data_IF_160011672780
#
_entry.id   IF_160011672780
#
_cell.length_a   1.000
_cell.length_b   1.000
_cell.length_c   1.000
_cell.angle_alpha   90.00
_cell.angle_beta   90.00
_cell.angle_gamma   90.00
#
_symmetry.space_group_name_H-M   'P 1'
#
loop_
_entity.id
_entity.type
_entity.pdbx_description
1 polymer ?
#
# COMPACT_ATOMS: atom_id res chain seq x y z
N UNK A 1 36.26 -12.16 21.54
CA UNK A 1 36.68 -11.94 20.52
C UNK A 1 36.36 -11.55 19.23
N UNK A 2 36.91 -10.52 19.04
CA UNK A 2 36.50 -9.77 17.79
C UNK A 2 36.80 -10.37 16.42
N UNK A 3 35.68 -10.45 15.74
CA UNK A 3 35.58 -11.32 14.44
C UNK A 3 36.05 -11.14 13.16
N UNK A 4 36.73 -10.02 13.45
CA UNK A 4 38.02 -9.10 13.00
C UNK A 4 39.37 -9.89 12.58
N UNK A 5 39.92 -9.19 13.77
CA UNK A 5 41.58 -10.09 14.10
C UNK A 5 41.17 -11.34 15.05
N UNK A 6 40.33 -11.30 15.54
CA UNK A 6 40.16 -12.83 16.71
C UNK A 6 40.98 -12.29 17.94
N UNK A 7 41.11 -11.22 18.71
CA UNK A 7 41.38 -10.44 19.91
C UNK A 7 40.73 -10.75 20.75
N UNK A 8 40.51 -10.54 21.92
CA UNK A 8 39.81 -10.27 23.19
C UNK A 8 39.94 -8.80 22.98
N UNK A 9 38.34 -8.40 23.56
CA UNK A 9 37.79 -7.52 23.64
C UNK A 9 36.76 -7.09 24.73
N UNK A 10 37.22 -5.82 25.20
CA UNK A 10 36.32 -5.04 26.41
C UNK A 10 34.77 -5.01 25.99
N UNK A 11 33.59 -4.89 26.70
CA UNK A 11 32.20 -4.34 25.78
C UNK A 11 32.36 -3.06 26.55
N UNK A 12 33.71 -2.26 27.26
CA UNK A 12 33.48 -0.88 27.11
C UNK A 12 34.46 0.26 26.75
N UNK A 13 35.37 -0.80 25.54
CA UNK A 13 36.06 -0.83 24.50
C UNK A 13 34.87 -0.53 23.47
N UNK A 14 34.01 -0.46 23.32
CA UNK A 14 33.33 -0.94 22.34
C UNK A 14 32.51 0.49 22.05
N UNK A 15 32.70 1.60 20.84
CA UNK A 15 32.08 2.10 20.87
C UNK A 15 30.53 2.15 19.27
N UNK A 16 29.56 2.81 20.19
CA UNK A 16 28.47 2.92 18.78
C UNK A 16 28.86 3.95 17.69
N UNK A 17 29.26 4.00 16.87
CA UNK A 17 29.21 5.07 16.12
C UNK A 17 27.88 5.41 14.99
N UNK A 18 27.24 6.15 15.75
CA UNK A 18 26.31 6.96 14.88
C UNK A 18 26.28 7.10 13.47
N UNK A 19 25.60 6.14 12.45
CA UNK A 19 25.20 6.14 11.06
C UNK A 19 24.78 7.90 10.76
N UNK A 20 25.12 8.88 10.27
CA UNK A 20 23.99 10.02 10.19
C UNK A 20 22.90 10.05 9.14
N UNK A 21 21.63 9.81 9.04
CA UNK A 21 20.61 9.83 8.33
C UNK A 21 20.73 9.84 7.26
N UNK A 22 21.80 11.02 6.51
CA UNK A 22 21.66 11.47 5.37
C UNK A 22 23.07 10.67 4.68
N UNK A 23 23.88 10.00 5.58
CA UNK A 23 24.94 9.19 5.14
C UNK A 23 24.19 7.59 4.96
N UNK A 24 23.21 6.93 5.66
CA UNK A 24 22.70 5.94 5.74
C UNK A 24 21.94 5.42 4.44
N UNK A 25 21.20 7.01 3.66
CA UNK A 25 20.08 6.96 2.75
C UNK A 25 21.06 6.67 1.73
N UNK A 26 22.44 7.25 1.41
CA UNK A 26 23.47 7.19 0.10
C UNK A 26 23.99 5.60 0.41
N UNK A 27 23.73 5.15 1.35
CA UNK A 27 24.54 3.69 0.99
C UNK A 27 23.92 2.39 0.40
N UNK A 28 24.15 2.07 -0.29
CA UNK A 28 23.49 0.94 -1.47
C UNK A 28 24.61 -0.39 -0.60
N UNK A 29 23.51 -1.39 -0.50
CA UNK A 29 23.63 -2.40 -0.04
C UNK A 29 23.60 -3.86 -1.23
N UNK A 30 24.20 -4.50 -0.90
CA UNK A 30 23.94 -5.77 -2.23
C UNK A 30 22.89 -6.89 -1.15
N UNK A 31 22.21 -7.44 -2.34
CA UNK A 31 21.15 -8.66 -1.12
C UNK A 31 22.20 -9.36 -1.11
N UNK A 32 21.77 -10.23 0.42
CA UNK A 32 22.44 -11.59 1.42
C UNK A 32 22.67 -12.42 0.01
N UNK A 33 22.11 -13.06 -1.25
CA UNK A 33 21.93 -13.73 -2.03
C UNK A 33 23.02 -13.81 -3.23
N UNK A 34 24.13 -12.53 -3.42
CA UNK A 34 24.31 -12.28 -4.22
C UNK A 34 25.60 -13.54 -4.75
N UNK A 35 25.90 -13.84 -4.12
CA UNK A 35 26.95 -15.29 -3.89
C UNK A 35 26.23 -16.22 -4.61
N UNK A 36 24.49 -16.12 -4.56
CA UNK A 36 24.17 -17.33 -5.27
C UNK A 36 23.50 -16.90 -6.64
N UNK A 37 23.67 -15.42 -6.79
CA UNK A 37 23.53 -14.62 -8.60
C UNK A 37 22.31 -13.87 -8.50
N UNK A 38 22.36 -13.20 -7.18
CA UNK A 38 20.94 -12.24 -7.18
C UNK A 38 21.82 -11.07 -7.01
N UNK A 39 21.59 -10.12 -8.36
CA UNK A 39 22.26 -9.12 -8.71
C UNK A 39 21.57 -7.59 -8.22
N UNK A 40 20.42 -7.67 -6.70
CA UNK A 40 19.74 -6.95 -6.84
C UNK A 40 20.84 -5.55 -5.53
N UNK A 41 20.64 -4.23 -5.90
CA UNK A 41 21.61 -3.95 -5.04
C UNK A 41 20.23 -2.48 -4.96
N UNK A 42 20.49 -1.79 -3.39
CA UNK A 42 19.12 -1.06 -2.62
C UNK A 42 19.52 -0.50 -1.61
N UNK A 43 19.32 0.41 -1.35
CA UNK A 43 18.77 0.86 0.04
C UNK A 43 18.77 -0.15 0.88
N UNK A 44 19.13 -0.04 2.40
CA UNK A 44 18.85 -1.26 3.31
C UNK A 44 17.43 -1.88 3.58
N UNK A 45 16.49 -0.68 3.68
CA UNK A 45 15.19 -1.30 3.68
C UNK A 45 14.73 -2.11 2.99
N UNK A 46 15.04 -1.74 1.29
CA UNK A 46 15.23 -2.25 -0.18
C UNK A 46 15.55 -3.60 0.15
N UNK A 47 16.63 -3.59 0.30
CA UNK A 47 17.59 -5.16 0.44
C UNK A 47 16.33 -6.03 1.55
N UNK A 48 16.25 -5.70 2.61
CA UNK A 48 14.85 -6.34 3.44
C UNK A 48 14.42 -6.72 3.17
N UNK A 49 13.44 -5.99 2.67
CA UNK A 49 12.09 -6.44 1.94
C UNK A 49 12.44 -7.56 0.65
N UNK A 50 13.36 -6.74 -0.47
CA UNK A 50 13.97 -8.10 -1.50
C UNK A 50 14.05 -9.10 -1.17
N UNK A 51 14.58 -9.05 0.01
CA UNK A 51 15.77 -10.70 0.35
C UNK A 51 14.20 -11.44 1.18
N UNK A 52 12.86 -10.87 1.88
CA UNK A 52 12.04 -11.62 2.87
C UNK A 52 10.91 -11.87 1.60
N UNK A 53 10.48 -11.28 0.83
CA UNK A 53 9.37 -11.02 0.16
C UNK A 53 9.47 -11.60 -1.50
N UNK A 54 10.75 -11.03 -2.47
CA UNK A 54 10.86 -11.02 -3.58
C UNK A 54 12.10 -11.55 -4.38
N UNK A 55 12.74 -12.16 -3.49
CA UNK A 55 14.17 -12.95 -3.36
C UNK A 55 14.25 -14.44 -4.22
N UNK A 56 14.09 -15.12 -5.22
CA UNK A 56 14.22 -16.36 -5.99
C UNK A 56 15.42 -17.26 -5.43
N UNK A 57 16.20 -15.84 -5.22
CA UNK A 57 17.92 -17.01 -5.13
C UNK A 57 17.77 -17.45 -3.53
N UNK A 58 16.76 -17.59 -3.00
CA UNK A 58 17.13 -18.10 -1.39
C UNK A 58 17.29 -19.59 -1.57
N UNK A 59 17.56 -19.97 -0.42
CA UNK A 59 18.16 -21.27 -0.70
C UNK A 59 16.99 -22.32 0.28
N UNK A 60 16.58 -22.75 -0.17
CA UNK A 60 15.64 -23.81 0.56
C UNK A 60 15.93 -25.34 0.32
N UNK A 61 15.44 -26.19 1.32
CA UNK A 61 15.51 -27.51 1.87
C UNK A 61 14.48 -28.39 1.08
N UNK A 62 14.57 -28.85 -0.14
CA UNK A 62 14.07 -30.22 -0.83
C UNK A 62 13.43 -30.75 0.54
N UNK A 63 11.55 -30.91 0.02
CA UNK A 63 10.99 -32.12 1.19
C UNK A 63 11.43 -33.63 0.68
N UNK A 64 11.55 -33.77 -0.58
CA UNK A 64 11.81 -35.24 -0.60
C UNK A 64 13.27 -35.48 -0.41
N UNK A 65 14.31 -34.80 -0.71
CA UNK A 65 15.25 -35.23 -0.96
C UNK A 65 16.54 -34.38 0.34
N UNK A 66 15.99 -33.51 0.70
CA UNK A 66 16.67 -32.87 1.95
C UNK A 66 17.62 -32.31 1.24
N UNK A 67 18.23 -31.84 -0.23
CA UNK A 67 18.93 -31.33 -0.94
C UNK A 67 18.53 -29.49 -0.69
N UNK A 68 19.65 -29.35 -0.53
CA UNK A 68 19.74 -27.64 -0.32
C UNK A 68 19.70 -27.54 -2.19
N UNK A 69 18.34 -26.74 -2.32
CA UNK A 69 18.51 -25.96 -3.72
C UNK A 69 17.75 -24.75 -3.62
N UNK A 70 18.17 -23.82 -4.88
CA UNK A 70 17.52 -22.64 -4.95
C UNK A 70 15.61 -22.76 -5.38
N UNK A 71 15.33 -21.61 -4.79
CA UNK A 71 13.82 -21.47 -4.92
C UNK A 71 13.71 -21.61 -6.54
N UNK A 72 14.42 -20.78 -6.77
CA UNK A 72 14.01 -20.61 -8.86
C UNK A 72 14.23 -22.04 -9.47
N UNK A 73 15.04 -23.05 -8.80
CA UNK A 73 15.28 -24.32 -9.42
C UNK A 73 14.58 -25.39 -8.53
N UNK A 74 13.51 -25.03 -8.05
CA UNK A 74 13.14 -26.05 -7.67
C UNK A 74 12.54 -27.24 -7.81
N UNK A 75 11.44 -26.25 -9.35
CA UNK A 75 10.62 -26.89 -9.95
C UNK A 75 11.66 -27.70 -11.66
N UNK A 76 12.87 -27.60 -11.51
CA UNK A 76 13.72 -28.17 -12.23
C UNK A 76 14.41 -29.27 -11.81
N UNK A 77 14.69 -29.14 -10.56
CA UNK A 77 15.18 -29.77 -9.43
C UNK A 77 14.16 -31.38 -9.29
N UNK A 78 13.08 -31.24 -9.18
CA UNK A 78 11.89 -31.63 -9.06
C UNK A 78 11.81 -33.02 -10.66
N UNK A 79 11.83 -31.78 -11.90
CA UNK A 79 11.46 -32.70 -12.90
C UNK A 79 13.20 -33.46 -13.36
N UNK A 80 13.72 -33.02 -12.99
CA UNK A 80 15.50 -33.78 -13.17
C UNK A 80 15.41 -34.85 -11.89
N UNK A 81 14.19 -35.52 -11.38
CA UNK A 81 14.42 -36.95 -10.95
C UNK A 81 14.43 -37.00 -9.75
N UNK A 82 14.31 -35.57 -8.84
CA UNK A 82 14.08 -35.70 -7.26
C UNK A 82 13.80 -36.96 -6.56
N UNK A 83 14.33 -37.98 -5.98
CA UNK A 83 14.11 -39.13 -5.56
C UNK A 83 14.17 -38.80 -3.86
N UNK A 84 13.24 -39.34 -3.14
CA UNK A 84 12.98 -39.73 -2.26
C UNK A 84 14.18 -39.68 -1.60
N UNK A 85 15.03 -39.16 -0.65
CA UNK A 85 15.35 -39.88 0.77
C UNK A 85 15.31 -40.95 1.35
N UNK A 86 16.11 -42.40 0.95
CA UNK A 86 15.35 -43.35 1.39
C UNK A 86 16.92 -43.52 3.45
N UNK A 87 15.97 -43.22 4.26
CA UNK A 87 16.69 -42.54 5.51
C UNK A 87 17.74 -44.54 5.45
N UNK A 88 19.20 -43.99 4.84
CA UNK A 88 19.88 -44.56 5.06
C UNK A 88 20.05 -44.93 6.61
N UNK A 89 19.85 -46.35 7.25
CA UNK A 89 19.57 -46.86 8.83
C UNK A 89 20.29 -45.90 9.85
N UNK A 90 19.87 -45.13 10.99
CA UNK A 90 20.27 -45.81 12.30
C UNK A 90 18.99 -44.98 12.97
N UNK A 91 18.37 -46.08 13.87
CA UNK A 91 17.48 -46.15 15.27
C UNK A 91 16.30 -45.06 15.36
N UNK A 92 15.49 -45.91 15.20
CA UNK A 92 14.10 -45.83 16.35
C UNK A 92 12.90 -44.61 15.90
N UNK A 93 12.19 -45.64 15.25
CA UNK A 93 10.50 -44.56 15.44
C UNK A 93 10.24 -44.33 16.68
N UNK A 94 9.64 -43.14 16.53
CA UNK A 94 7.89 -43.51 16.78
C UNK A 94 7.29 -42.80 16.30
N UNK A 95 6.72 -43.78 15.36
CA UNK A 95 5.34 -43.62 14.39
C UNK A 95 4.86 -42.20 14.35
N UNK A 96 4.87 -41.81 12.97
CA UNK A 96 3.32 -40.98 12.43
C UNK A 96 2.59 -41.32 11.53
N UNK A 97 1.57 -42.24 11.38
CA UNK A 97 0.66 -42.68 10.65
C UNK A 97 0.79 -41.40 9.36
N UNK A 98 1.37 -41.29 8.40
CA UNK A 98 0.99 -40.77 7.09
C UNK A 98 -0.08 -41.04 6.67
N UNK A 99 -1.32 -40.50 6.72
CA UNK A 99 -2.30 -41.30 5.71
C UNK A 99 -1.75 -40.31 4.51
N UNK A 100 -2.06 -41.36 3.44
CA UNK A 100 -1.46 -41.24 1.83
C UNK A 100 -3.05 -40.82 1.45
N UNK A 101 -2.68 -39.46 1.03
CA UNK A 101 -4.18 -38.88 0.90
C UNK A 101 -4.69 -39.15 -0.61
N UNK A 102 -5.26 -39.95 -0.93
CA UNK A 102 -5.86 -40.60 -2.48
C UNK A 102 -5.84 -39.01 -3.14
N UNK A 103 -5.79 -39.29 -4.86
CA UNK A 103 -6.22 -38.50 -5.30
C UNK A 103 -7.53 -37.45 -5.63
N UNK A 104 -8.76 -38.77 -4.81
CA UNK A 104 -9.98 -38.58 -4.65
C UNK A 104 -10.34 -37.54 -3.67
N UNK A 105 -9.08 -37.99 -2.20
CA UNK A 105 -9.38 -36.60 -0.86
C UNK A 105 -8.56 -35.31 -1.79
N UNK A 106 -7.83 -35.30 -2.38
CA UNK A 106 -7.24 -33.89 -2.99
C UNK A 106 -8.51 -33.36 -3.79
N UNK A 107 -9.53 -34.23 -4.80
CA UNK A 107 -10.35 -33.63 -5.60
C UNK A 107 -11.16 -33.26 -4.72
N UNK A 108 -11.62 -33.50 -3.84
CA UNK A 108 -12.96 -33.18 -2.64
C UNK A 108 -12.70 -31.86 -2.10
N UNK A 109 -11.23 -32.35 -1.49
CA UNK A 109 -10.53 -30.74 -1.07
C UNK A 109 -10.67 -29.77 -1.91
N UNK A 110 -10.58 -29.78 -3.28
CA UNK A 110 -10.12 -28.79 -4.38
C UNK A 110 -11.83 -28.26 -4.74
N UNK A 111 -12.80 -29.29 -4.66
CA UNK A 111 -13.81 -28.89 -4.84
C UNK A 111 -14.77 -28.03 -3.61
N UNK A 112 -14.08 -28.01 -2.33
CA UNK A 112 -14.38 -27.78 -1.25
C UNK A 112 -14.02 -26.10 -1.07
N UNK A 113 -13.12 -26.13 -1.63
CA UNK A 113 -12.12 -24.52 -1.72
C UNK A 113 -12.81 -23.95 -2.42
N UNK A 114 -12.61 -24.62 -3.71
CA UNK A 114 -13.76 -23.60 -5.01
C UNK A 114 -14.85 -23.33 -4.49
N UNK A 115 -15.69 -24.04 -4.02
CA UNK A 115 -17.28 -23.70 -3.36
C UNK A 115 -16.78 -22.20 -2.35
N UNK A 116 -15.78 -22.37 -1.20
CA UNK A 116 -15.34 -21.87 0.03
C UNK A 116 -14.78 -20.21 -0.75
N UNK A 117 -14.68 -20.12 -2.05
CA UNK A 117 -13.93 -19.33 -2.60
C UNK A 117 -14.81 -18.82 -3.23
N UNK A 118 -16.04 -19.37 -3.77
CA UNK A 118 -17.09 -18.71 -5.30
C UNK A 118 -18.24 -18.02 -4.17
N UNK A 119 -18.72 -18.27 -2.85
CA UNK A 119 -19.48 -17.64 -2.21
C UNK A 119 -18.95 -16.08 -1.75
N UNK A 120 -17.88 -16.13 -1.27
CA UNK A 120 -17.67 -14.72 -0.54
C UNK A 120 -17.39 -13.79 -1.64
N UNK A 121 -17.06 -14.08 -3.26
CA UNK A 121 -16.66 -13.29 -4.26
C UNK A 121 -18.42 -12.90 -4.78
N UNK A 122 -19.36 -13.84 -5.02
CA UNK A 122 -20.80 -14.27 -5.44
C UNK A 122 -21.63 -13.08 -4.07
N UNK A 123 -21.29 -12.87 -3.26
CA UNK A 123 -21.79 -11.98 -2.10
C UNK A 123 -21.32 -10.58 -1.93
N UNK A 124 -20.11 -10.46 -1.35
CA UNK A 124 -19.44 -9.56 -1.69
C UNK A 124 -19.42 -8.54 -2.65
N UNK A 125 -19.63 -8.87 -3.93
CA UNK A 125 -19.15 -8.36 -4.94
C UNK A 125 -20.44 -7.44 -5.29
N UNK A 126 -21.69 -8.12 -5.57
CA UNK A 126 -22.82 -7.10 -5.56
C UNK A 126 -23.06 -6.24 -4.39
N UNK A 127 -22.71 -6.82 -2.82
CA UNK A 127 -23.07 -5.51 -1.88
C UNK A 127 -21.99 -4.59 -2.27
N UNK A 128 -20.41 -4.75 -2.53
CA UNK A 128 -19.56 -3.45 -2.88
C UNK A 128 -19.69 -2.76 -3.85
N UNK A 129 -20.57 -3.23 -4.86
CA UNK A 129 -21.27 -2.59 -6.10
C UNK A 129 -22.32 -1.42 -5.70
N UNK A 130 -22.88 -2.36 -4.95
CA UNK A 130 -23.93 -0.98 -4.29
C UNK A 130 -24.06 -0.26 -3.52
N UNK A 131 -22.82 -0.35 -2.05
CA UNK A 131 -22.15 0.68 -1.87
C UNK A 131 -21.46 1.78 -3.08
N UNK A 132 -20.51 1.19 -3.82
CA UNK A 132 -20.13 2.08 -4.63
C UNK A 132 -21.19 2.85 -5.13
N UNK A 133 -22.22 2.93 -6.14
CA UNK A 133 -23.61 3.26 -6.31
C UNK A 133 -23.82 4.21 -5.27
N UNK A 134 -24.40 3.89 -4.25
CA UNK A 134 -24.74 4.62 -3.30
C UNK A 134 -23.85 5.66 -3.18
N UNK A 135 -22.49 5.92 -2.61
CA UNK A 135 -21.44 6.52 -2.57
C UNK A 135 -21.54 7.74 -4.15
N UNK A 136 -21.39 7.01 -5.00
CA UNK A 136 -21.66 8.20 -6.49
C UNK A 136 -22.79 9.20 -6.17
N UNK A 137 -24.07 8.37 -6.62
CA UNK A 137 -25.52 9.06 -5.91
C UNK A 137 -25.42 10.28 -5.36
N UNK A 138 -24.77 10.36 -3.85
CA UNK A 138 -24.27 10.88 -2.75
C UNK A 138 -23.52 12.08 -3.00
N UNK A 139 -22.62 11.59 -3.53
CA UNK A 139 -21.80 12.79 -4.24
C UNK A 139 -22.18 13.85 -4.77
N UNK A 140 -22.57 12.83 -6.17
CA UNK A 140 -23.49 13.82 -7.00
C UNK A 140 -24.26 15.14 -6.44
N UNK A 141 -25.46 14.24 -5.25
CA UNK A 141 -26.24 15.13 -4.89
C UNK A 141 -25.73 16.08 -3.54
N UNK A 142 -24.66 15.91 -3.06
CA UNK A 142 -24.14 16.68 -2.72
C UNK A 142 -23.22 18.11 -3.13
N UNK A 143 -22.65 17.96 -4.61
CA UNK A 143 -21.79 18.43 -5.39
C UNK A 143 -23.15 19.32 -6.26
N UNK A 144 -24.52 18.49 -6.74
CA UNK A 144 -25.41 19.82 -7.26
C UNK A 144 -26.29 20.78 -6.16
N UNK A 145 -26.38 20.45 -4.77
CA UNK A 145 -26.43 21.07 -3.07
C UNK A 145 -25.86 22.17 -3.39
N UNK A 146 -24.13 21.98 -3.53
CA UNK A 146 -23.21 22.83 -3.36
C UNK A 146 -23.13 24.24 -4.69
N UNK A 147 -23.35 23.18 -5.81
CA UNK A 147 -23.75 24.07 -6.69
C UNK A 147 -24.59 25.25 -6.99
N UNK A 148 -25.83 24.85 -6.56
CA UNK A 148 -27.87 25.82 -6.25
C UNK A 148 -26.84 26.94 -5.16
N UNK A 149 -26.46 26.42 -4.15
CA UNK A 149 -25.83 27.48 -3.09
C UNK A 149 -24.80 28.60 -3.54
N UNK A 150 -24.20 28.03 -4.41
CA UNK A 150 -23.03 29.07 -4.85
C UNK A 150 -23.57 29.83 -6.19
N UNK A 151 -24.47 29.39 -6.74
CA UNK A 151 -25.12 29.84 -7.42
C UNK A 151 -26.53 31.14 -6.77
N UNK A 152 -27.01 30.15 -6.22
CA UNK A 152 -27.38 31.65 -4.86
C UNK A 152 -27.05 32.45 -4.59
N UNK A 153 -25.94 32.77 -3.93
CA UNK A 153 -25.15 33.13 -3.65
C UNK A 153 -24.29 33.93 -4.77
N UNK A 154 -23.58 33.77 -5.63
CA UNK A 154 -23.55 34.39 -6.69
C UNK A 154 -24.90 35.92 -7.52
N UNK A 155 -26.23 34.96 -7.68
CA UNK A 155 -27.01 36.30 -7.98
C UNK A 155 -27.75 37.05 -6.89
N UNK A 156 -27.06 36.75 -5.37
CA UNK A 156 -27.71 37.90 -4.43
C UNK A 156 -26.16 38.95 -4.65
N UNK A 157 -24.95 38.74 -4.44
CA UNK A 157 -23.74 39.49 -4.63
C UNK A 157 -24.19 40.53 -6.13
N UNK A 158 -24.58 39.77 -7.20
CA UNK A 158 -25.12 40.28 -8.31
C UNK A 158 -26.53 41.56 -7.69
N UNK A 159 -27.19 41.13 -7.62
CA UNK A 159 -27.90 41.73 -7.22
C UNK A 159 -27.78 43.30 -6.18
N UNK A 160 -27.01 42.66 -5.18
CA UNK A 160 -26.77 43.35 -4.03
C UNK A 160 -25.76 45.10 -4.51
N UNK A 161 -24.54 44.41 -5.70
CA UNK A 161 -23.79 45.26 -6.53
C UNK A 161 -24.62 46.14 -7.17
N UNK A 162 -25.62 45.44 -8.07
CA UNK A 162 -26.63 46.47 -9.10
C UNK A 162 -26.93 47.21 -7.68
N UNK A 163 -27.70 46.77 -6.79
CA UNK A 163 -28.92 48.38 -5.88
C UNK A 163 -27.96 48.97 -5.42
N UNK A 164 -26.32 49.04 -5.08
CA UNK A 164 -25.74 49.93 -3.86
C UNK A 164 -25.24 50.59 -5.57
N UNK A 165 -25.22 49.96 -6.84
CA UNK A 165 -24.59 50.99 -7.74
C UNK A 165 -25.90 51.74 -8.26
N UNK A 166 -27.12 51.16 -8.33
CA UNK A 166 -28.01 52.64 -8.58
C UNK A 166 -28.11 53.50 -7.28
N UNK A 167 -28.34 53.19 -5.79
CA UNK A 167 -28.55 53.86 -5.02
C UNK A 167 -27.53 54.90 -4.47
N UNK A 168 -26.19 54.76 -4.65
CA UNK A 168 -25.03 55.80 -4.19
C UNK A 168 -25.43 57.08 -5.14
N UNK A 169 -25.26 56.73 -6.96
CA UNK A 169 -25.71 58.08 -7.44
C UNK A 169 -27.68 58.71 -7.04
N UNK A 170 -28.17 58.05 -6.95
CA UNK A 170 -29.46 58.85 -6.85
C UNK A 170 -29.07 59.45 -5.38
N UNK A 171 -29.00 59.17 -4.30
CA UNK A 171 -28.80 59.64 -2.86
C UNK A 171 -27.65 61.01 -3.49
N UNK A 172 -26.46 61.06 -3.85
CA UNK A 172 -25.99 62.20 -4.28
C UNK A 172 -26.73 62.73 -5.09
N UNK A 173 -27.53 62.85 -5.92
CA UNK A 173 -28.14 63.70 -7.11
C UNK A 173 -29.02 64.31 -6.18
N UNK A 174 -30.42 63.60 -5.04
CA UNK A 174 -30.82 64.32 -4.85
C UNK A 174 -30.63 64.97 -3.28
N UNK A 175 -29.06 64.63 -2.61
CA UNK A 175 -28.49 65.81 -2.36
C UNK A 175 -28.04 66.82 -2.87
N UNK A 176 -27.53 66.77 -4.06
CA UNK A 176 -27.24 68.12 -4.75
C UNK A 176 -28.77 68.98 -5.05
N UNK A 177 -29.36 68.37 -5.47
CA UNK A 177 -30.51 69.06 -5.67
C UNK A 177 -31.34 69.79 -4.69
N UNK A 178 -31.14 69.39 -3.27
CA UNK A 178 -31.69 70.01 -2.28
C UNK A 178 -30.86 71.03 -1.69
N UNK A 179 -29.50 70.93 -1.58
CA UNK A 179 -28.68 71.92 -1.24
C UNK A 179 -28.50 72.80 -2.74
N UNK A 180 -29.17 72.70 -3.45
CA UNK A 180 -29.54 74.08 -4.72
C UNK A 180 -30.82 74.40 -4.19
N UNK A 181 -31.56 73.82 -4.10
CA UNK A 181 -33.28 74.54 -3.78
C UNK A 181 -32.56 75.06 -2.33
N UNK A 182 -32.09 74.93 -1.49
CA UNK A 182 -31.47 75.73 0.08
C UNK A 182 -30.78 76.88 -0.56
N UNK A 183 -29.88 77.00 -1.25
CA UNK A 183 -29.25 78.12 -1.72
C UNK A 183 -30.28 79.05 -2.47
N UNK A 184 -30.69 78.66 -3.23
CA UNK A 184 -31.82 79.15 -3.88
C UNK A 184 -32.58 79.96 -3.00
N UNK A 185 -33.21 80.07 -2.09
CA UNK A 185 -34.44 80.38 -1.25
C UNK A 185 -33.47 81.57 -0.18
N UNK A 186 -32.24 81.44 -0.36
CA UNK A 186 -31.23 82.47 -0.10
C UNK A 186 -31.20 84.07 -0.24
N UNK A 187 -31.85 84.07 -1.75
CA UNK A 187 -31.39 85.45 -2.62
C UNK A 187 -33.03 85.96 -2.90
#
# INVERSE_FOLDING_TARGET
>A
MCPLDREPFEEDECHRIPIPARKANNLKAHCWNEEHGCEFVGTMEAVLRHYEEECTFQTIECRRCAERVLHKDLAVHYLGGCLPDTPSASTEQPSTQGSVLTVHDVSTALEDLKVLLKDPYHEQLPAIQSQINELVEHTRSEQAELLDSIALKLRDWERNMKDQSYTAPRYLLTKISSLKEAAAAQL
#
